data_IF_857410380055
#
_entry.id   IF_857410380055
#
_cell.length_a   1.000
_cell.length_b   1.000
_cell.length_c   1.000
_cell.angle_alpha   90.00
_cell.angle_beta   90.00
_cell.angle_gamma   90.00
#
_symmetry.space_group_name_H-M   'P 1'
#
loop_
_entity.id
_entity.type
_entity.pdbx_description
1 polymer ?
#
# COMPACT_ATOMS: atom_id res chain seq x y z
N UNK A 1 2.48 -11.41 -14.12
CA UNK A 1 2.33 -10.86 -12.49
C UNK A 1 1.49 -11.52 -11.44
N UNK A 2 1.81 -11.76 -10.36
CA UNK A 2 0.67 -12.37 -9.50
C UNK A 2 0.41 -11.44 -8.45
N UNK A 3 1.13 -10.13 -8.19
CA UNK A 3 0.68 -8.75 -7.55
C UNK A 3 1.83 -8.09 -6.89
N UNK A 4 1.56 -7.33 -6.27
CA UNK A 4 2.43 -6.50 -6.21
C UNK A 4 2.39 -6.67 -4.15
N UNK A 5 4.14 -6.40 -3.65
CA UNK A 5 4.00 -6.08 -1.60
C UNK A 5 5.21 -5.21 -1.76
N UNK A 6 4.76 -4.37 -1.04
CA UNK A 6 5.70 -3.17 -0.64
C UNK A 6 6.06 -3.49 0.64
N UNK A 7 6.70 -2.87 0.94
CA UNK A 7 6.84 -3.37 2.91
C UNK A 7 6.41 -2.19 3.34
N UNK A 8 6.27 -0.80 3.37
CA UNK A 8 5.53 0.15 3.78
C UNK A 8 4.62 1.11 2.54
N UNK A 9 3.39 0.87 3.00
CA UNK A 9 2.23 1.76 2.20
C UNK A 9 2.54 2.94 3.25
N UNK A 10 2.08 4.27 1.99
CA UNK A 10 2.48 5.92 2.65
C UNK A 10 0.69 6.55 2.05
N UNK A 11 -0.22 6.10 1.84
CA UNK A 11 -1.22 6.27 1.23
C UNK A 11 -1.41 7.48 0.31
N UNK A 12 -0.48 6.91 -0.37
CA UNK A 12 -0.10 7.68 -1.99
C UNK A 12 -1.50 7.36 -2.78
N UNK A 13 -2.34 6.50 -2.44
CA UNK A 13 -3.26 6.27 -3.61
C UNK A 13 -2.59 4.77 -4.56
N UNK A 14 -1.47 4.39 -4.27
CA UNK A 14 -1.15 3.35 -4.85
C UNK A 14 -1.52 1.70 -4.95
N UNK A 15 -1.92 1.94 -3.83
CA UNK A 15 -3.05 0.81 -3.74
C UNK A 15 -4.07 0.15 -4.86
N UNK A 16 -4.90 1.71 -4.62
CA UNK A 16 -5.89 1.90 -6.05
C UNK A 16 -5.28 1.87 -7.46
N UNK A 17 -4.27 2.28 -7.66
CA UNK A 17 -3.61 1.77 -8.80
C UNK A 17 -3.26 0.74 -9.70
N UNK A 18 -2.93 -0.04 -8.50
CA UNK A 18 -2.21 -0.94 -8.62
C UNK A 18 -3.88 -1.98 -8.98
N UNK A 19 -5.19 -2.16 -7.68
CA UNK A 19 -6.22 -2.91 -7.78
C UNK A 19 -6.89 -1.96 -9.23
N UNK A 20 -6.46 -1.17 -9.84
CA UNK A 20 -7.16 -0.97 -10.87
C UNK A 20 -6.57 -1.54 -12.34
N UNK A 21 -5.23 -2.35 -12.09
CA UNK A 21 -4.56 -2.97 -13.39
C UNK A 21 -4.61 -4.27 -12.85
N UNK A 22 -6.00 -4.73 -12.02
CA UNK A 22 -6.71 -5.88 -12.15
C UNK A 22 -5.44 -7.37 -11.40
N UNK A 23 -4.34 -6.64 -10.48
CA UNK A 23 -3.72 -7.42 -10.06
C UNK A 23 -3.66 -7.47 -8.01
N UNK A 24 -3.55 -7.84 -7.27
CA UNK A 24 -3.51 -7.95 -6.24
C UNK A 24 -2.13 -6.76 -5.48
N UNK A 25 -2.41 -5.84 -4.81
CA UNK A 25 -1.37 -4.79 -3.18
C UNK A 25 -1.55 -5.77 -2.27
N UNK A 26 -0.46 -5.77 -1.49
CA UNK A 26 -0.64 -5.70 -0.41
C UNK A 26 0.87 -5.26 0.20
N UNK A 27 0.62 -4.52 1.80
CA UNK A 27 1.98 -4.09 2.24
C UNK A 27 1.96 -4.89 3.97
N UNK A 28 3.01 -4.55 4.03
CA UNK A 28 3.50 -4.87 5.75
C UNK A 28 3.30 -3.93 6.76
N UNK A 29 3.60 -2.48 6.49
CA UNK A 29 3.52 -1.50 7.23
C UNK A 29 2.63 0.12 6.59
N UNK A 30 2.08 0.60 7.25
CA UNK A 30 0.77 1.61 7.32
C UNK A 30 1.63 2.86 7.79
N UNK A 31 0.76 3.53 7.66
CA UNK A 31 1.50 5.18 8.23
C UNK A 31 0.78 4.98 9.67
N UNK A 32 -0.27 4.13 10.02
CA UNK A 32 -0.48 4.49 11.40
C UNK A 32 0.45 3.10 12.49
N UNK A 33 1.24 2.07 11.63
CA UNK A 33 2.14 1.15 12.65
C UNK A 33 3.33 1.91 12.69
N UNK A 34 4.01 2.82 12.04
CA UNK A 34 5.00 3.80 12.36
C UNK A 34 4.30 5.29 12.52
N UNK A 35 3.04 5.29 13.30
CA UNK A 35 2.86 6.58 14.10
C UNK A 35 3.18 7.71 13.65
N UNK A 36 2.58 7.77 12.45
CA UNK A 36 2.75 9.11 11.09
C UNK A 36 1.50 8.99 10.78
N UNK A 37 0.19 8.56 11.43
CA UNK A 37 -1.38 8.50 10.88
C UNK A 37 -1.38 10.21 11.77
N UNK A 38 -1.67 11.09 10.89
CA UNK A 38 -2.12 12.74 11.29
C UNK A 38 -1.50 13.83 11.87
N UNK A 39 -0.18 13.58 11.80
CA UNK A 39 0.73 14.73 12.15
C UNK A 39 0.23 15.79 11.17
#
# INVERSE_FOLDING_TARGET
MIGVATVVDRDTGAAEAIRAEGVPYRYVLGLADLGLAGS
#
